data_IF_692187955178
#
_entry.id   IF_692187955178
#
_cell.length_a   1.000
_cell.length_b   1.000
_cell.length_c   1.000
_cell.angle_alpha   90.00
_cell.angle_beta   90.00
_cell.angle_gamma   90.00
#
_symmetry.space_group_name_H-M   'P 1'
#
loop_
_entity.id
_entity.type
_entity.pdbx_description
1 polymer ?
#
# COMPACT_ATOMS: atom_id res chain seq x y z
N UNK A 1 6.63 0.03 15.00
CA UNK A 1 6.54 -0.44 13.00
C UNK A 1 6.65 -2.04 13.24
N UNK A 2 5.89 -2.67 12.83
CA UNK A 2 5.43 -4.37 12.45
C UNK A 2 7.35 -4.32 11.33
N UNK A 3 8.12 -5.36 11.75
CA UNK A 3 9.57 -5.66 11.11
C UNK A 3 8.94 -6.46 10.04
N UNK A 4 7.70 -6.55 9.15
CA UNK A 4 7.46 -7.32 8.13
C UNK A 4 8.63 -7.69 7.14
N UNK A 5 9.30 -8.48 6.42
CA UNK A 5 10.07 -8.95 5.47
C UNK A 5 8.51 -8.14 4.18
N UNK A 6 9.15 -7.25 3.54
CA UNK A 6 8.50 -6.86 2.43
C UNK A 6 8.88 -8.41 1.00
N UNK A 7 7.75 -9.06 0.75
CA UNK A 7 7.74 -10.03 -0.54
C UNK A 7 7.32 -9.31 -1.53
N UNK A 8 7.56 -8.13 -1.69
CA UNK A 8 7.11 -7.31 -3.36
C UNK A 8 8.39 -5.92 -2.85
N UNK A 9 8.43 -5.73 -4.56
CA UNK A 9 8.89 -4.40 -4.93
C UNK A 9 7.89 -3.09 -5.29
N UNK A 10 7.63 -2.35 -5.06
CA UNK A 10 6.48 -1.43 -5.55
C UNK A 10 7.59 -0.38 -6.30
N UNK A 11 7.42 0.23 -7.49
CA UNK A 11 7.74 0.76 -7.93
C UNK A 11 6.63 2.00 -8.86
N UNK A 12 6.74 3.28 -8.51
CA UNK A 12 6.14 3.90 -8.95
C UNK A 12 6.72 5.16 -9.97
N UNK A 13 5.56 5.38 -10.85
CA UNK A 13 6.13 6.73 -11.55
C UNK A 13 4.78 7.70 -11.58
N UNK A 14 4.88 8.99 -11.78
CA UNK A 14 3.93 9.81 -12.12
C UNK A 14 3.82 9.66 -13.68
N UNK A 15 4.47 9.91 -14.30
CA UNK A 15 4.23 9.53 -15.33
C UNK A 15 3.44 8.68 -16.52
N UNK A 16 2.44 9.32 -16.92
CA UNK A 16 1.31 8.51 -17.12
C UNK A 16 0.93 8.41 -18.68
N UNK A 17 2.51 8.49 -19.61
CA UNK A 17 2.53 8.32 -20.99
C UNK A 17 3.23 7.48 -21.10
N UNK A 18 3.60 7.78 -22.91
CA UNK A 18 4.44 6.62 -23.36
C UNK A 18 6.38 6.30 -22.50
N UNK A 19 5.90 7.46 -21.72
CA UNK A 19 7.89 7.10 -20.98
C UNK A 19 7.42 5.89 -19.67
N UNK A 20 5.92 5.08 -19.63
CA UNK A 20 6.04 4.53 -18.75
C UNK A 20 6.69 2.76 -19.22
N UNK A 21 5.90 2.74 -20.21
CA UNK A 21 6.34 1.52 -21.25
C UNK A 21 8.43 1.59 -21.31
N UNK A 22 8.58 2.44 -21.96
CA UNK A 22 10.29 3.09 -21.59
C UNK A 22 10.60 2.57 -20.41
N UNK A 23 10.03 3.40 -19.27
CA UNK A 23 10.76 2.75 -18.16
C UNK A 23 10.20 1.39 -17.79
N UNK A 24 9.68 0.41 -17.71
CA UNK A 24 9.88 -0.91 -17.83
C UNK A 24 10.49 -1.48 -18.66
N UNK A 25 10.73 -0.99 -19.74
CA UNK A 25 11.72 -1.92 -20.30
C UNK A 25 13.30 -1.48 -20.07
N UNK A 26 13.31 -0.19 -19.59
CA UNK A 26 14.82 -0.33 -18.93
C UNK A 26 14.51 -0.53 -17.19
N UNK A 27 13.88 -1.28 -16.70
CA UNK A 27 14.38 -1.52 -16.04
C UNK A 27 14.44 -2.97 -16.08
N UNK A 28 13.62 -3.78 -16.87
CA UNK A 28 13.71 -4.76 -17.46
C UNK A 28 15.06 -5.50 -17.91
N UNK A 29 15.47 -4.57 -18.92
CA UNK A 29 16.99 -4.59 -19.30
C UNK A 29 18.28 -4.55 -18.70
N UNK A 30 17.88 -3.45 -17.45
CA UNK A 30 18.80 -3.31 -15.97
C UNK A 30 18.79 -5.18 -15.31
N UNK A 31 17.34 -5.70 -15.13
CA UNK A 31 17.65 -6.79 -14.09
C UNK A 31 18.27 -8.08 -15.00
N UNK A 32 18.22 -8.35 -16.65
CA UNK A 32 19.05 -9.14 -17.33
C UNK A 32 20.45 -9.33 -17.58
N UNK A 33 20.96 -7.32 -17.54
CA UNK A 33 22.24 -7.42 -17.66
C UNK A 33 22.78 -7.73 -15.75
N UNK A 34 22.02 -7.59 -14.77
CA UNK A 34 22.17 -8.64 -13.50
C UNK A 34 22.23 -9.46 -13.19
N UNK A 35 22.08 -10.77 -14.19
CA UNK A 35 21.85 -11.91 -14.42
C UNK A 35 20.57 -12.64 -14.01
N UNK A 36 19.80 -11.90 -13.69
CA UNK A 36 18.49 -11.91 -13.30
C UNK A 36 17.10 -12.46 -14.40
N UNK A 37 16.63 -13.42 -14.09
CA UNK A 37 15.53 -14.03 -15.37
C UNK A 37 14.57 -13.26 -14.78
N UNK A 38 13.54 -13.02 -16.05
CA UNK A 38 12.37 -11.78 -16.15
C UNK A 38 11.21 -12.73 -16.24
N UNK A 39 10.08 -13.20 -16.00
CA UNK A 39 8.72 -13.06 -16.01
C UNK A 39 7.58 -11.95 -16.10
N UNK A 40 7.30 -11.74 -17.18
CA UNK A 40 5.85 -10.79 -17.50
C UNK A 40 4.71 -11.61 -16.81
N UNK A 41 3.86 -11.31 -15.81
CA UNK A 41 2.71 -11.53 -15.50
C UNK A 41 1.69 -11.20 -15.47
N UNK A 42 2.05 -9.47 -15.31
CA UNK A 42 0.66 -8.47 -16.00
C UNK A 42 1.38 -7.73 -16.89
N UNK A 43 0.43 -7.64 -18.06
CA UNK A 43 0.79 -6.32 -18.84
C UNK A 43 -0.01 -5.27 -18.96
N UNK A 44 -0.26 -4.04 -18.44
CA UNK A 44 -0.97 -3.20 -18.62
C UNK A 44 -0.86 -1.47 -19.22
N UNK A 45 -1.29 -0.82 -19.90
CA UNK A 45 -0.42 0.58 -19.86
C UNK A 45 -0.54 1.18 -18.98
N UNK A 46 -0.12 0.55 -17.60
CA UNK A 46 -0.22 1.78 -16.69
C UNK A 46 0.55 0.80 -15.31
N UNK A 47 0.02 -0.41 -15.43
CA UNK A 47 0.49 -1.56 -14.44
C UNK A 47 1.24 -2.63 -15.62
N UNK A 48 2.61 -3.19 -14.79
CA UNK A 48 3.03 -3.92 -14.88
C UNK A 48 3.26 -5.18 -13.63
N UNK A 49 3.11 -6.05 -13.77
CA UNK A 49 3.71 -7.31 -13.09
C UNK A 49 4.73 -8.22 -13.36
N UNK A 50 6.06 -7.92 -12.89
CA UNK A 50 7.57 -8.93 -13.33
C UNK A 50 7.28 -9.84 -11.81
N UNK A 51 7.88 -11.71 -12.51
CA UNK A 51 8.58 -12.03 -11.51
C UNK A 51 9.80 -11.98 -11.69
N UNK A 52 11.24 -11.42 -10.52
CA UNK A 52 12.07 -11.54 -11.12
C UNK A 52 12.78 -12.94 -10.17
N UNK A 53 13.57 -13.57 -11.05
CA UNK A 53 14.26 -14.70 -10.50
C UNK A 53 15.57 -14.55 -10.89
N UNK A 54 16.76 -15.33 -9.49
CA UNK A 54 18.10 -15.50 -9.57
C UNK A 54 18.07 -17.01 -9.72
N UNK A 55 18.52 -17.23 -11.20
CA UNK A 55 18.97 -18.74 -11.75
C UNK A 55 19.86 -19.46 -10.87
N UNK A 56 20.82 -18.55 -9.95
CA UNK A 56 21.57 -19.35 -9.19
C UNK A 56 20.99 -19.56 -8.26
N UNK A 57 20.10 -19.38 -7.64
CA UNK A 57 19.58 -19.81 -5.94
C UNK A 57 18.24 -20.32 -5.93
N UNK A 58 17.61 -19.67 -7.26
CA UNK A 58 16.05 -20.35 -7.43
C UNK A 58 14.88 -19.38 -6.59
N UNK A 59 15.98 -18.26 -6.00
CA UNK A 59 15.25 -17.01 -5.33
C UNK A 59 14.28 -16.12 -6.18
N UNK A 60 12.70 -16.10 -6.39
CA UNK A 60 12.11 -15.04 -6.69
C UNK A 60 11.32 -14.01 -5.70
N UNK A 61 11.20 -13.02 -6.25
CA UNK A 61 10.56 -11.64 -6.18
C UNK A 61 9.75 -11.36 -7.15
N UNK A 62 8.48 -10.67 -6.48
CA UNK A 62 7.52 -9.95 -7.44
C UNK A 62 7.64 -8.49 -7.33
N UNK A 63 7.83 -8.11 -8.57
CA UNK A 63 8.37 -6.43 -8.40
C UNK A 63 6.74 -6.01 -9.69
N UNK A 64 6.31 -5.12 -9.19
CA UNK A 64 4.88 -4.42 -9.49
C UNK A 64 5.34 -2.97 -9.76
N UNK A 65 4.97 -2.38 -10.94
CA UNK A 65 5.67 -1.34 -11.64
C UNK A 65 4.24 -0.50 -11.54
N UNK A 66 4.07 0.35 -11.67
CA UNK A 66 2.54 1.54 -12.14
C UNK A 66 2.44 2.82 -11.89
N UNK A 67 2.37 3.52 -12.96
CA UNK A 67 1.99 4.29 -12.59
C UNK A 67 0.84 5.36 -12.27
N UNK A 68 1.23 6.17 -11.50
CA UNK A 68 0.41 6.80 -10.20
C UNK A 68 0.72 7.96 -9.54
N UNK A 69 -0.89 8.89 -9.61
CA UNK A 69 -0.44 10.37 -9.57
C UNK A 69 0.42 10.25 -7.57
N UNK A 70 1.41 11.23 -7.98
CA UNK A 70 1.53 11.85 -6.56
C UNK A 70 1.51 13.10 -6.40
N UNK A 71 1.09 13.17 -5.53
CA UNK A 71 0.75 14.63 -4.73
C UNK A 71 2.26 15.75 -4.15
N UNK A 72 3.28 14.27 -4.03
CA UNK A 72 4.45 14.90 -3.31
C UNK A 72 5.74 14.41 -4.04
N UNK A 73 6.35 15.16 -4.28
CA UNK A 73 7.47 14.49 -4.63
C UNK A 73 8.40 13.50 -3.94
N UNK A 74 9.43 12.29 -4.35
CA UNK A 74 10.12 11.30 -3.70
C UNK A 74 10.96 12.15 -2.93
N UNK A 75 10.85 11.34 -2.01
CA UNK A 75 12.09 11.74 -0.90
C UNK A 75 13.25 10.71 -0.59
N UNK A 76 14.73 11.12 -0.88
CA UNK A 76 15.98 10.76 -1.03
C UNK A 76 16.04 10.20 0.07
N UNK A 77 16.54 8.37 0.10
CA UNK A 77 16.69 7.99 0.60
C UNK A 77 18.05 7.08 0.56
N UNK A 78 18.80 6.50 1.27
CA UNK A 78 20.19 5.41 0.71
C UNK A 78 19.86 4.48 -0.34
N UNK A 79 18.96 3.85 0.16
CA UNK A 79 18.32 3.16 -1.43
C UNK A 79 17.64 3.96 -2.43
N UNK A 80 17.88 4.90 -2.35
CA UNK A 80 17.50 5.77 -3.95
C UNK A 80 16.04 6.68 -3.42
N UNK A 81 15.61 7.02 -4.68
CA UNK A 81 14.08 8.00 -4.05
C UNK A 81 12.95 7.12 -3.88
N UNK A 82 12.43 7.41 -2.76
CA UNK A 82 10.89 7.13 -1.87
C UNK A 82 9.75 7.65 -2.42
N UNK A 83 8.80 7.03 -2.25
CA UNK A 83 7.46 7.75 -2.24
C UNK A 83 7.30 8.51 -0.68
N UNK A 84 6.33 9.22 -1.18
CA UNK A 84 6.40 10.23 0.12
C UNK A 84 5.46 9.55 1.16
N UNK A 85 5.93 9.89 2.29
CA UNK A 85 5.01 9.33 3.42
C UNK A 85 3.73 9.75 2.99
N UNK A 86 3.13 10.67 3.05
CA UNK A 86 2.03 11.09 2.77
C UNK A 86 0.74 10.38 1.20
N UNK A 87 1.96 10.23 0.87
CA UNK A 87 1.21 9.68 -0.40
C UNK A 87 0.71 8.08 -0.37
N UNK A 88 1.92 7.78 0.86
CA UNK A 88 1.71 6.21 0.95
C UNK A 88 0.78 6.17 2.08
N UNK A 89 0.56 6.71 2.91
CA UNK A 89 -0.54 6.94 3.88
C UNK A 89 -2.03 7.26 3.39
N UNK A 90 -2.18 7.97 2.48
CA UNK A 90 -3.65 8.60 1.49
C UNK A 90 -3.34 7.18 0.86
N UNK A 91 -2.41 6.19 0.07
CA UNK A 91 -3.44 5.53 -0.59
C UNK A 91 -3.33 4.17 0.06
N UNK A 92 -3.12 3.84 1.39
CA UNK A 92 -3.57 2.83 2.34
C UNK A 92 -4.59 3.19 2.76
N UNK A 93 -5.24 4.68 3.01
CA UNK A 93 -6.57 4.76 3.45
C UNK A 93 -7.64 4.63 2.27
N UNK A 94 -7.14 5.01 0.75
CA UNK A 94 -7.93 4.63 -0.34
C UNK A 94 -8.10 2.89 -0.43
N UNK A 95 -7.12 2.14 -0.14
CA UNK A 95 -6.91 0.58 -0.45
C UNK A 95 -8.49 0.57 0.66
N UNK A 96 -8.08 1.37 1.81
CA UNK A 96 -9.33 0.15 3.56
C UNK A 96 -10.74 0.81 2.42
N UNK A 97 -11.09 2.11 2.03
CA UNK A 97 -11.72 2.59 1.33
C UNK A 97 -12.69 1.91 0.30
N UNK A 98 -11.82 1.57 -0.63
CA UNK A 98 -12.30 0.45 -1.80
C UNK A 98 -12.54 -0.85 -1.70
N UNK A 99 -11.99 -1.40 -1.18
CA UNK A 99 -11.58 -2.99 -0.45
C UNK A 99 -11.62 -3.26 1.12
N UNK A 100 -11.33 -2.28 1.71
CA UNK A 100 -11.13 -3.12 3.36
C UNK A 100 -10.71 -4.45 3.55
N UNK A 101 -9.84 -4.98 3.04
CA UNK A 101 -9.59 -6.32 3.12
C UNK A 101 -8.05 -6.51 5.05
N UNK A 102 -7.47 -7.22 5.21
CA UNK A 102 -7.27 -7.40 6.67
C UNK A 102 -5.90 -6.32 6.83
N UNK A 103 -4.90 -6.63 5.43
CA UNK A 103 -3.97 -5.75 5.68
C UNK A 103 -4.23 -4.61 5.65
N UNK A 104 -5.06 -4.30 5.09
CA UNK A 104 -5.18 -2.42 4.79
C UNK A 104 -5.16 -1.61 6.07
N UNK A 105 -6.31 -2.70 7.29
CA UNK A 105 -6.69 -2.16 8.53
C UNK A 105 -5.35 -2.08 8.83
N UNK A 106 -4.32 -3.65 8.62
CA UNK A 106 -3.18 -3.21 9.81
C UNK A 106 -2.56 -1.99 9.20
N UNK A 107 -2.22 -1.71 7.81
CA UNK A 107 -1.40 -1.10 7.55
C UNK A 107 -2.00 0.33 7.51
N UNK A 108 -3.15 0.95 7.67
CA UNK A 108 -4.02 2.15 8.64
C UNK A 108 -3.54 2.32 10.06
N UNK A 109 -3.66 0.95 10.69
CA UNK A 109 -3.35 0.87 12.38
C UNK A 109 -2.11 1.59 12.34
N UNK A 110 -1.31 1.36 11.58
CA UNK A 110 0.17 1.39 12.14
C UNK A 110 0.88 3.20 12.09
N UNK A 111 0.13 3.54 11.13
CA UNK A 111 0.04 5.23 11.19
C UNK A 111 -0.73 5.74 12.09
N UNK A 112 -1.55 5.51 12.52
CA UNK A 112 -2.14 5.68 14.12
C UNK A 112 -1.86 5.56 15.16
N UNK A 113 -1.06 3.89 15.18
CA UNK A 113 -0.55 3.72 16.06
C UNK A 113 0.71 4.28 16.68
N UNK A 114 1.78 4.93 16.11
CA UNK A 114 2.56 5.73 15.96
C UNK A 114 2.48 7.24 16.15
N UNK A 115 0.97 7.32 16.24
CA UNK A 115 0.76 8.98 16.66
C UNK A 115 1.50 9.90 15.16
N UNK A 116 1.73 9.30 14.28
CA UNK A 116 2.66 10.27 12.98
C UNK A 116 1.61 10.70 12.00
N UNK A 117 -0.21 10.45 12.21
CA UNK A 117 -1.27 11.09 11.91
C UNK A 117 -2.16 10.76 12.84
N UNK A 118 -2.93 12.10 12.51
CA UNK A 118 -4.17 11.96 12.75
C UNK A 118 -5.13 11.28 11.98
N UNK A 119 -6.50 11.09 12.30
CA UNK A 119 -7.29 10.32 11.98
C UNK A 119 -7.73 11.71 11.22
N UNK A 120 -8.30 12.45 10.68
CA UNK A 120 -8.03 14.05 9.81
C UNK A 120 -7.33 13.70 8.69
N UNK A 121 -6.11 13.91 9.60
CA UNK A 121 -4.94 13.96 7.84
C UNK A 121 -5.39 12.98 7.58
N UNK A 122 -5.38 11.28 7.81
CA UNK A 122 -5.73 10.48 6.71
C UNK A 122 -6.66 10.08 5.81
N UNK A 123 -7.87 11.16 6.54
CA UNK A 123 -8.65 11.26 5.54
C UNK A 123 -9.04 11.92 4.77
N UNK A 124 -8.11 13.54 5.23
CA UNK A 124 -7.79 14.65 3.84
C UNK A 124 -6.97 13.98 3.52
N UNK A 125 -5.59 13.41 3.10
CA UNK A 125 -5.00 12.80 2.16
C UNK A 125 -5.95 11.50 1.20
N UNK A 126 -6.74 10.66 1.99
CA UNK A 126 -7.40 9.58 1.18
C UNK A 126 -8.43 10.65 0.03
N UNK A 127 -8.90 11.99 0.59
CA UNK A 127 -9.32 12.62 0.04
C UNK A 127 -8.67 13.51 -1.45
N UNK A 128 -7.95 13.63 -1.04
CA UNK A 128 -6.90 14.45 -2.46
C UNK A 128 -6.42 13.34 -3.33
N UNK A 129 -6.55 12.23 -2.70
CA UNK A 129 -5.98 10.90 -4.11
C UNK A 129 -6.99 10.86 -4.95
N UNK A 130 -8.57 10.55 -3.90
CA UNK A 130 -9.73 10.26 -4.91
C UNK A 130 -10.79 11.06 -4.55
N UNK A 131 -11.14 11.89 -5.32
CA UNK A 131 -12.25 12.60 -5.67
C UNK A 131 -14.04 11.92 -5.26
N UNK A 132 -13.97 10.74 -5.07
CA UNK A 132 -15.27 10.15 -4.74
C UNK A 132 -14.60 9.44 -3.26
N UNK A 133 -14.07 9.73 -2.64
CA UNK A 133 -14.04 9.26 -1.61
C UNK A 133 -15.47 10.40 -0.23
N UNK A 134 -15.52 9.24 0.35
CA UNK A 134 -16.91 9.71 1.04
C UNK A 134 -16.30 9.31 2.35
N UNK A 135 -16.76 10.17 3.47
CA UNK A 135 -16.79 9.73 5.16
C UNK A 135 -17.92 8.86 5.21
N UNK A 136 -18.84 9.19 4.58
CA UNK A 136 -20.03 8.05 5.47
C UNK A 136 -19.70 6.57 4.91
N UNK A 137 -19.46 6.93 3.56
CA UNK A 137 -19.16 5.49 2.66
C UNK A 137 -17.85 4.61 3.50
N UNK A 138 -16.26 5.58 3.97
CA UNK A 138 -16.07 5.29 4.82
C UNK A 138 -16.05 4.58 5.60
N UNK A 139 -16.91 5.24 6.86
CA UNK A 139 -17.20 4.43 7.88
C UNK A 139 -18.07 3.36 7.51
N UNK A 140 -18.37 3.15 6.76
CA UNK A 140 -19.44 2.24 6.43
C UNK A 140 -18.41 0.55 5.89
N UNK A 141 -17.68 1.19 5.47
CA UNK A 141 -16.30 0.28 4.90
C UNK A 141 -15.40 0.02 6.49
N UNK A 142 -15.30 0.72 7.10
CA UNK A 142 -14.57 0.52 8.48
C UNK A 142 -15.47 -0.75 9.06
N UNK A 143 -16.52 -1.00 8.76
CA UNK A 143 -17.55 -2.13 9.07
C UNK A 143 -17.38 -3.39 8.87
N UNK A 144 -16.34 -3.55 7.59
CA UNK A 144 -15.77 -4.86 7.24
C UNK A 144 -14.92 -5.66 7.67
N UNK A 145 -14.31 -4.70 9.08
CA UNK A 145 -13.58 -5.56 10.12
C UNK A 145 -13.85 -6.62 11.27
N UNK A 146 -15.39 -6.37 11.52
CA UNK A 146 -16.00 -6.97 12.14
C UNK A 146 -16.56 -8.17 10.72
N UNK A 147 -16.07 -9.05 9.80
CA UNK A 147 -16.28 -9.89 9.20
C UNK A 147 -14.95 -10.86 9.02
N UNK A 148 -13.81 -10.33 9.79
CA UNK A 148 -12.91 -10.42 9.96
C UNK A 148 -12.08 -11.96 11.28
N UNK A 149 -12.36 -12.87 11.51
CA UNK A 149 -11.66 -13.03 13.07
C UNK A 149 -10.25 -12.99 13.20
N UNK A 150 -10.42 -12.69 14.54
CA UNK A 150 -8.71 -12.51 14.75
C UNK A 150 -7.38 -13.49 13.79
N UNK A 151 -7.76 -14.54 14.16
CA UNK A 151 -6.41 -15.66 13.20
C UNK A 151 -6.15 -15.24 12.22
N UNK A 152 -7.18 -14.62 10.98
CA UNK A 152 -6.59 -13.85 10.29
C UNK A 152 -5.29 -12.51 10.60
N UNK A 153 -5.51 -11.68 11.53
CA UNK A 153 -4.53 -10.21 11.88
C UNK A 153 -3.48 -11.47 12.30
N UNK A 154 -3.49 -12.56 13.45
CA UNK A 154 -2.28 -13.20 13.59
C UNK A 154 -1.64 -13.53 12.46
N UNK A 155 -1.88 -13.84 11.62
CA UNK A 155 -1.51 -14.89 10.28
C UNK A 155 -0.59 -13.60 9.84
N UNK A 156 -1.19 -12.02 10.10
CA UNK A 156 0.01 -11.10 9.71
C UNK A 156 0.78 -10.46 10.78
N UNK A 157 0.94 -11.79 11.58
CA UNK A 157 2.26 -11.26 12.70
C UNK A 157 1.84 -10.62 13.91
N UNK A 158 0.48 -10.19 13.93
CA UNK A 158 0.02 -9.54 15.13
C UNK A 158 -0.49 -10.46 16.17
N UNK A 159 0.21 -10.00 16.83
CA UNK A 159 -0.28 -10.33 18.85
C UNK A 159 -1.95 -9.97 19.00
N UNK A 160 -2.82 -10.96 19.72
CA UNK A 160 -4.00 -11.15 20.31
C UNK A 160 -4.01 -9.60 20.72
N UNK A 161 -3.16 -9.00 21.54
CA UNK A 161 -3.38 -7.74 22.16
C UNK A 161 -3.75 -6.81 21.42
N UNK A 162 -2.85 -6.85 20.39
CA UNK A 162 -2.67 -5.64 18.62
C UNK A 162 -4.00 -5.57 18.21
N UNK A 163 -4.59 -7.13 18.26
CA UNK A 163 -5.73 -6.92 17.28
C UNK A 163 -6.52 -6.60 17.98
N UNK A 164 -6.71 -6.37 19.42
CA UNK A 164 -7.93 -5.75 20.48
C UNK A 164 -7.53 -4.72 20.48
N UNK A 165 -6.13 -3.95 19.98
CA UNK A 165 -6.20 -2.43 20.16
C UNK A 165 -6.57 -1.71 18.83
N UNK A 166 -6.25 -2.71 17.82
CA UNK A 166 -7.19 -2.48 16.82
C UNK A 166 -8.23 -2.17 16.41
N UNK A 167 -8.60 -2.94 17.02
CA UNK A 167 -10.55 -2.96 16.92
C UNK A 167 -11.10 -1.96 17.68
N UNK A 168 -10.22 -2.08 18.79
CA UNK A 168 -10.91 -0.87 19.36
C UNK A 168 -10.94 0.85 18.73
N UNK A 169 -9.49 0.83 17.79
CA UNK A 169 -8.98 1.91 17.33
C UNK A 169 -9.90 2.47 16.30
N UNK A 170 -10.71 1.40 15.38
CA UNK A 170 -11.14 1.73 13.96
C UNK A 170 -12.89 1.56 14.81
N UNK A 171 -13.51 1.02 15.80
CA UNK A 171 -14.52 1.10 16.33
C UNK A 171 -14.71 2.63 16.76
N UNK A 172 -14.02 3.35 17.28
CA UNK A 172 -14.36 4.52 17.67
C UNK A 172 -14.06 5.35 16.98
N UNK A 173 -12.98 5.04 15.82
CA UNK A 173 -13.36 5.96 14.56
C UNK A 173 -14.24 6.12 13.44
N UNK A 174 -15.23 4.65 13.61
CA UNK A 174 -16.77 4.85 12.55
C UNK A 174 -17.41 5.03 13.88
N UNK A 175 -17.43 5.28 15.06
CA UNK A 175 -18.69 5.82 15.62
C UNK A 175 -18.23 7.23 15.84
N UNK A 176 -17.01 7.88 15.49
CA UNK A 176 -16.78 9.37 15.34
C UNK A 176 -17.33 9.59 14.37
N UNK A 177 -17.22 9.07 13.26
CA UNK A 177 -17.81 9.53 11.82
C UNK A 177 -19.12 8.90 11.49
N UNK A 178 -19.50 8.67 12.09
CA UNK A 178 -21.30 8.35 12.13
C UNK A 178 -22.29 9.17 13.11
N UNK A 179 -21.25 9.65 13.94
CA UNK A 179 -22.02 10.75 14.28
C UNK A 179 -22.16 12.36 14.05
N UNK A 180 -21.02 12.88 12.96
CA UNK A 180 -21.07 13.86 12.83
C UNK A 180 -21.98 14.34 11.63
#
# INVERSE_FOLDING_TARGET
MLERPSEDIDLFTSSVRDDFSEGVAKICDAYIEHGLAIKVDVDSPQFVRLSVSEPATGRTSKVELAADLRSHPPVTMEIGPVVHLDDVAGGKVEALFTRAEVRDFIDVDAFLSTGRFTREQLLDLAASRDLGFDRTVFAQMLSALELYPDNEFLAYGLAEPEVRLLRSRFNDWRAALTNE
#
